data_IF_871761958307
#
_entry.id   IF_871761958307
#
_cell.length_a   1.000
_cell.length_b   1.000
_cell.length_c   1.000
_cell.angle_alpha   90.00
_cell.angle_beta   90.00
_cell.angle_gamma   90.00
#
_symmetry.space_group_name_H-M   'P 1'
#
loop_
_entity.id
_entity.type
_entity.pdbx_description
1 polymer ?
#
# COMPACT_ATOMS: atom_id res chain seq x y z
N UNK A 1 -1.82 12.80 -17.34
CA UNK A 1 -1.43 14.57 -18.13
C UNK A 1 -2.39 14.66 -19.36
N UNK A 2 -2.85 16.11 -18.29
CA UNK A 2 -4.40 16.67 -19.09
C UNK A 2 -3.37 17.67 -20.69
N UNK A 3 -3.98 17.13 -21.79
CA UNK A 3 -3.56 17.84 -23.06
C UNK A 3 -4.68 18.96 -24.11
N UNK A 4 -4.32 19.32 -24.01
CA UNK A 4 -4.88 20.28 -25.20
C UNK A 4 -4.58 20.05 -26.49
N UNK A 5 -5.78 19.57 -27.37
CA UNK A 5 -5.54 19.31 -28.98
C UNK A 5 -6.62 20.70 -29.64
N UNK A 6 -5.59 21.15 -30.97
CA UNK A 6 -6.21 21.85 -31.91
C UNK A 6 -6.46 20.98 -32.90
N UNK A 7 -7.93 20.18 -33.29
CA UNK A 7 -8.32 19.86 -34.34
C UNK A 7 -9.61 20.88 -35.54
N UNK A 8 -8.86 21.15 -36.42
CA UNK A 8 -9.67 21.16 -37.73
C UNK A 8 -8.67 22.72 -38.35
N UNK A 9 -9.16 22.47 -39.98
CA UNK A 9 -8.27 23.34 -40.68
C UNK A 9 -9.26 25.21 -40.47
N UNK A 10 -10.57 24.98 -40.54
CA UNK A 10 -11.50 26.04 -40.74
C UNK A 10 -12.24 26.61 -38.94
N UNK A 11 -12.01 25.66 -38.19
CA UNK A 11 -12.93 25.65 -37.03
C UNK A 11 -11.93 24.95 -36.07
N UNK A 12 -11.33 26.04 -34.99
CA UNK A 12 -10.34 25.93 -33.98
C UNK A 12 -11.28 25.33 -33.08
N UNK A 13 -11.30 23.70 -32.93
CA UNK A 13 -11.97 22.84 -31.58
C UNK A 13 -10.65 22.89 -30.69
N UNK A 14 -11.02 23.96 -29.39
CA UNK A 14 -10.43 23.53 -28.08
C UNK A 14 -10.82 21.57 -27.05
N UNK A 15 -9.95 20.94 -27.84
CA UNK A 15 -10.78 19.38 -26.98
C UNK A 15 -9.50 19.93 -25.79
N UNK A 16 -9.95 19.50 -24.39
CA UNK A 16 -9.23 18.99 -22.88
C UNK A 16 -9.70 17.65 -23.14
N UNK A 17 -8.83 16.74 -23.42
CA UNK A 17 -8.22 15.64 -22.64
C UNK A 17 -7.83 15.22 -21.06
N UNK A 18 -8.51 14.42 -20.35
CA UNK A 18 -7.85 14.78 -19.13
C UNK A 18 -8.12 13.09 -18.89
N UNK A 19 -6.59 12.78 -18.24
CA UNK A 19 -6.57 11.12 -18.16
C UNK A 19 -7.16 10.52 -16.65
N UNK A 20 -8.49 10.11 -16.64
CA UNK A 20 -8.61 9.29 -15.12
C UNK A 20 -7.77 7.84 -15.22
N UNK A 21 -7.09 7.97 -14.21
CA UNK A 21 -6.24 6.91 -13.93
C UNK A 21 -7.47 6.00 -12.29
N UNK A 22 -7.69 4.58 -12.63
CA UNK A 22 -8.26 4.09 -11.54
C UNK A 22 -7.03 3.92 -10.14
N UNK A 23 -7.96 4.69 -8.79
CA UNK A 23 -7.48 4.79 -7.70
C UNK A 23 -6.23 3.08 -7.09
N UNK A 24 -5.49 4.15 -7.01
CA UNK A 24 -4.51 2.90 -6.85
C UNK A 24 -5.32 1.79 -5.17
N UNK A 25 -4.61 0.70 -5.20
CA UNK A 25 -5.56 -0.03 -3.92
C UNK A 25 -4.26 -0.73 -2.91
N UNK A 26 -5.18 -0.81 -2.00
CA UNK A 26 -4.10 -1.13 -0.47
C UNK A 26 -4.81 -2.37 -0.46
N UNK A 27 -3.96 -3.30 -0.17
CA UNK A 27 -4.71 -4.83 0.27
C UNK A 27 -3.92 -4.67 2.11
N UNK A 28 -4.92 -4.65 2.95
CA UNK A 28 -4.79 -4.91 4.34
C UNK A 28 -4.61 -6.65 4.51
N UNK A 29 -3.34 -6.62 5.49
CA UNK A 29 -3.76 -8.97 5.76
C UNK A 29 -3.88 -8.74 7.27
N UNK A 30 -5.22 -8.91 7.51
CA UNK A 30 -5.59 -9.19 9.56
C UNK A 30 -6.99 -8.78 9.64
N UNK A 31 -6.97 -8.83 10.40
CA UNK A 31 -8.65 -8.84 11.47
C UNK A 31 -8.79 -8.22 12.13
N UNK A 32 -7.67 -7.95 12.70
CA UNK A 32 -7.47 -7.29 14.23
C UNK A 32 -7.98 -5.52 14.49
N UNK A 33 -8.14 -5.62 15.74
CA UNK A 33 -9.73 -3.92 15.78
C UNK A 33 -8.46 -2.87 15.40
N UNK A 34 -7.33 -2.63 14.85
CA UNK A 34 -5.77 -1.67 14.38
C UNK A 34 -6.26 -2.14 13.26
N UNK A 35 -6.76 -2.88 12.56
CA UNK A 35 -6.73 -2.75 10.95
C UNK A 35 -8.06 -1.70 10.45
N UNK A 36 -8.89 -1.81 11.07
CA UNK A 36 -10.25 -0.32 11.18
C UNK A 36 -9.98 0.90 10.60
N UNK A 37 -9.14 1.54 11.33
CA UNK A 37 -8.77 2.49 11.51
C UNK A 37 -7.68 2.71 10.08
N UNK A 38 -7.10 1.94 9.84
CA UNK A 38 -5.94 1.40 8.57
C UNK A 38 -6.94 1.81 7.27
N UNK A 39 -7.86 0.91 7.20
CA UNK A 39 -9.35 0.98 6.19
C UNK A 39 -9.70 2.12 5.69
N UNK A 40 -10.12 2.94 7.42
CA UNK A 40 -10.89 4.14 7.15
C UNK A 40 -10.16 4.82 6.55
N UNK A 41 -8.76 5.20 7.15
CA UNK A 41 -7.86 6.69 6.23
C UNK A 41 -7.19 6.23 4.92
N UNK A 42 -6.69 4.63 4.71
CA UNK A 42 -6.68 4.63 3.18
C UNK A 42 -7.57 5.01 2.08
N UNK A 43 -9.41 4.49 2.68
CA UNK A 43 -10.03 5.03 1.73
C UNK A 43 -10.69 6.21 1.47
N UNK A 44 -10.35 7.15 2.70
CA UNK A 44 -10.51 8.61 2.97
C UNK A 44 -9.01 8.93 2.03
N UNK A 45 -8.27 8.65 2.17
CA UNK A 45 -7.28 8.98 1.31
C UNK A 45 -7.44 8.41 -0.55
N UNK A 46 -8.00 7.73 -1.03
CA UNK A 46 -8.39 7.61 -2.25
C UNK A 46 -7.69 6.22 -2.71
N UNK A 47 -7.65 5.55 -2.05
CA UNK A 47 -7.57 4.01 -2.30
C UNK A 47 -8.54 3.21 -2.00
N UNK A 48 -8.67 1.75 -3.12
CA UNK A 48 -9.17 1.03 -3.43
C UNK A 48 -8.93 0.22 -2.42
N UNK A 49 -9.72 -0.20 -1.38
CA UNK A 49 -9.23 -1.06 -0.44
C UNK A 49 -9.84 -2.36 -0.12
N UNK A 50 -8.82 -3.32 -0.11
CA UNK A 50 -9.11 -4.63 -0.02
C UNK A 50 -8.47 -5.45 1.54
N UNK A 51 -10.15 -5.82 2.33
CA UNK A 51 -9.02 -6.57 3.82
C UNK A 51 -9.28 -7.88 3.45
N UNK A 52 -7.88 -8.47 3.88
CA UNK A 52 -7.95 -10.19 3.93
C UNK A 52 -7.81 -10.82 5.00
N UNK A 53 -8.48 -11.54 5.35
CA UNK A 53 -8.75 -12.30 6.64
C UNK A 53 -8.45 -13.94 6.21
N UNK A 54 -7.33 -14.37 6.84
CA UNK A 54 -7.08 -15.63 6.95
C UNK A 54 -8.10 -16.60 7.64
N UNK A 55 -9.22 -15.53 9.00
CA UNK A 55 -9.66 -16.90 9.73
C UNK A 55 -11.77 -16.16 9.10
N UNK A 56 -11.73 -17.12 8.45
CA UNK A 56 -13.03 -16.91 7.78
C UNK A 56 -14.42 -16.83 8.89
N UNK A 57 -14.35 -17.00 10.05
CA UNK A 57 -15.62 -16.75 11.35
C UNK A 57 -15.50 -14.93 11.28
N UNK A 58 -14.69 -14.14 10.70
CA UNK A 58 -14.51 -13.01 11.09
C UNK A 58 -15.03 -11.64 9.39
N UNK A 59 -15.57 -12.20 8.63
CA UNK A 59 -15.65 -11.45 7.34
C UNK A 59 -16.93 -10.95 7.49
N UNK A 60 -17.01 -10.03 9.00
CA UNK A 60 -17.99 -9.44 8.82
C UNK A 60 -17.69 -7.96 8.63
N UNK A 61 -18.46 -7.65 7.42
CA UNK A 61 -18.08 -6.33 6.22
C UNK A 61 -18.30 -5.37 7.27
N UNK A 62 -19.13 -5.19 8.27
CA UNK A 62 -19.58 -3.92 9.00
C UNK A 62 -18.21 -3.76 9.89
N UNK A 63 -17.94 -4.53 10.16
CA UNK A 63 -16.19 -4.01 11.07
C UNK A 63 -15.39 -3.10 10.12
N UNK A 64 -15.01 -3.07 9.24
CA UNK A 64 -14.25 -2.65 7.63
C UNK A 64 -15.09 -1.53 7.01
N UNK A 65 -15.74 -0.35 7.88
CA UNK A 65 -16.37 0.62 7.10
C UNK A 65 -15.45 1.46 6.29
N UNK A 66 -15.51 1.43 4.89
CA UNK A 66 -14.51 2.09 3.89
C UNK A 66 -13.34 1.02 3.50
N UNK A 67 -13.67 -0.43 3.99
CA UNK A 67 -13.19 -1.32 2.97
C UNK A 67 -14.17 -1.95 1.83
N UNK A 68 -13.36 -1.28 0.51
CA UNK A 68 -14.62 -1.96 -1.10
C UNK A 68 -14.59 -3.17 -1.18
N UNK A 69 -13.59 -3.81 -0.51
CA UNK A 69 -13.83 -5.74 -0.48
C UNK A 69 -13.47 -6.17 1.27
N UNK A 70 -13.70 -7.28 1.22
CA UNK A 70 -13.73 -8.29 2.43
C UNK A 70 -13.65 -9.43 1.87
N UNK A 71 -12.17 -9.91 1.80
CA UNK A 71 -12.13 -11.38 1.28
C UNK A 71 -11.33 -12.38 2.18
N UNK A 72 -11.67 -13.74 2.75
CA UNK A 72 -11.53 -14.54 3.26
C UNK A 72 -10.57 -15.48 2.15
N UNK A 73 -9.26 -15.50 2.83
CA UNK A 73 -8.23 -16.85 2.09
C UNK A 73 -7.31 -17.20 2.67
N UNK A 74 -6.17 -18.16 2.45
CA UNK A 74 -5.04 -18.48 3.06
C UNK A 74 -4.05 -17.99 2.87
N UNK A 75 -3.15 -17.92 3.71
CA UNK A 75 -1.73 -17.53 3.41
C UNK A 75 -1.18 -17.91 2.46
N UNK A 76 -1.04 -18.90 1.85
CA UNK A 76 -0.52 -20.16 0.69
C UNK A 76 -1.19 -19.47 -0.67
N UNK A 77 -2.14 -18.58 -0.50
CA UNK A 77 -3.25 -18.36 -1.84
C UNK A 77 -2.51 -16.95 -1.85
N UNK A 78 -1.67 -16.15 -1.21
CA UNK A 78 -1.82 -14.71 -1.48
C UNK A 78 -1.31 -14.89 -2.89
N UNK A 79 -0.75 -15.38 -3.20
CA UNK A 79 -0.17 -14.83 -4.69
C UNK A 79 -0.93 -15.18 -6.01
N UNK A 80 -2.17 -15.86 -5.72
CA UNK A 80 -2.76 -15.97 -6.50
C UNK A 80 -4.30 -15.31 -5.95
N UNK A 81 -4.24 -14.69 -5.24
CA UNK A 81 -5.47 -14.28 -4.82
C UNK A 81 -6.66 -13.59 -5.82
N UNK A 82 -5.32 -12.70 -6.35
CA UNK A 82 -5.56 -11.85 -7.62
C UNK A 82 -4.72 -11.04 -8.56
N UNK A 83 -4.95 -10.62 -9.75
CA UNK A 83 -3.63 -10.16 -10.58
C UNK A 83 -2.78 -8.55 -9.91
N UNK A 84 -1.75 -8.94 -9.47
CA UNK A 84 -0.67 -7.90 -8.78
C UNK A 84 0.11 -7.07 -9.58
N UNK A 85 0.34 -5.91 -9.58
CA UNK A 85 0.57 -4.78 -9.97
C UNK A 85 1.37 -3.80 -9.30
N UNK A 86 1.95 -3.37 -10.08
CA UNK A 86 2.67 -1.89 -9.58
C UNK A 86 2.11 -0.57 -8.61
N UNK A 87 0.59 -0.77 -9.01
CA UNK A 87 -0.44 0.13 -8.51
C UNK A 87 -1.21 -0.55 -6.88
N UNK A 88 -0.34 -1.51 -7.09
CA UNK A 88 -0.77 -2.41 -5.48
C UNK A 88 -0.38 -2.58 -4.36
N UNK A 89 -0.62 -1.99 -3.22
CA UNK A 89 0.10 -1.53 -2.20
C UNK A 89 -0.06 -3.11 -0.85
N UNK A 90 0.91 -3.06 -0.07
CA UNK A 90 0.23 -4.68 0.40
C UNK A 90 0.42 -3.81 2.30
N UNK A 91 -0.36 -4.14 2.92
CA UNK A 91 0.46 -4.24 4.73
C UNK A 91 0.02 -5.33 5.29
N UNK A 92 0.84 -5.98 6.10
CA UNK A 92 0.64 -7.00 6.82
C UNK A 92 0.67 -6.80 8.14
N UNK A 93 -0.74 -6.71 9.00
CA UNK A 93 -0.84 -6.60 10.13
C UNK A 93 -1.53 -7.97 10.86
N UNK A 94 -1.66 -9.49 10.57
CA UNK A 94 -2.13 -10.13 10.78
C UNK A 94 -2.15 -10.76 12.71
N UNK A 95 -0.87 -10.00 13.11
CA UNK A 95 -0.24 -10.53 14.25
C UNK A 95 0.16 -12.04 14.52
N UNK A 96 -0.02 -13.08 13.86
CA UNK A 96 0.33 -14.41 13.37
C UNK A 96 1.79 -14.72 12.86
N UNK A 97 2.84 -15.16 13.47
CA UNK A 97 4.23 -15.42 12.69
C UNK A 97 4.49 -15.79 11.68
N UNK A 98 3.41 -17.22 11.38
CA UNK A 98 3.09 -17.83 10.55
C UNK A 98 2.49 -17.32 9.68
N UNK A 99 1.42 -16.69 9.45
CA UNK A 99 0.27 -16.15 8.41
C UNK A 99 1.50 -14.96 8.17
N UNK A 100 2.09 -14.08 8.51
CA UNK A 100 2.76 -12.99 8.35
C UNK A 100 3.83 -13.33 7.62
N UNK A 101 4.63 -14.27 7.50
CA UNK A 101 5.98 -15.00 6.86
C UNK A 101 5.46 -15.89 5.82
N UNK A 102 4.33 -16.22 5.64
CA UNK A 102 3.90 -16.76 4.83
C UNK A 102 3.15 -15.94 3.80
N UNK A 103 2.75 -14.78 4.21
CA UNK A 103 1.70 -13.95 3.42
C UNK A 103 2.76 -12.79 2.86
N UNK A 104 4.31 -12.66 3.45
CA UNK A 104 5.13 -11.90 2.86
C UNK A 104 6.35 -12.51 1.82
N UNK A 105 6.53 -13.99 1.87
CA UNK A 105 7.12 -14.37 1.35
C UNK A 105 6.07 -14.57 -0.41
N UNK A 106 4.75 -15.04 0.23
CA UNK A 106 3.90 -15.04 -1.22
C UNK A 106 3.79 -13.48 -1.99
N UNK A 107 4.25 -12.39 -1.11
CA UNK A 107 4.00 -10.89 -1.71
C UNK A 107 5.07 -10.54 -2.86
N UNK A 108 6.24 -11.61 -1.75
CA UNK A 108 7.61 -10.90 -2.52
C UNK A 108 7.52 -11.41 -3.67
N UNK A 109 6.89 -12.65 -4.37
CA UNK A 109 6.67 -13.12 -5.86
C UNK A 109 5.67 -12.32 -6.74
N UNK A 110 5.02 -11.51 -6.53
CA UNK A 110 4.44 -10.52 -6.87
C UNK A 110 5.06 -9.17 -7.34
N UNK A 111 4.91 -8.47 -7.90
CA UNK A 111 5.70 -7.36 -8.35
C UNK A 111 5.04 -6.02 -7.71
N UNK A 112 4.07 -6.05 -6.10
CA UNK A 112 3.96 -5.02 -5.19
C UNK A 112 4.87 -4.26 -5.01
N UNK A 113 5.20 -2.75 -5.37
CA UNK A 113 6.25 -1.88 -4.84
C UNK A 113 6.32 -1.67 -3.49
N UNK A 114 5.24 -2.35 -2.57
CA UNK A 114 5.01 -1.66 -1.02
C UNK A 114 4.62 -2.91 -0.43
N UNK A 115 5.34 -3.22 0.51
CA UNK A 115 5.01 -4.57 1.87
C UNK A 115 5.98 -4.10 2.82
N UNK A 116 4.12 -3.81 3.74
CA UNK A 116 4.58 -3.14 4.87
C UNK A 116 3.92 -3.97 5.94
N UNK A 117 5.24 -4.21 6.98
CA UNK A 117 4.87 -5.31 7.69
C UNK A 117 5.12 -4.84 9.21
N UNK A 118 3.96 -4.97 10.20
CA UNK A 118 3.75 -4.77 11.24
C UNK A 118 4.37 -5.37 12.48
N UNK A 119 5.16 -4.36 13.55
CA UNK A 119 5.83 -5.43 14.13
C UNK A 119 6.84 -4.63 14.38
N UNK A 120 7.70 -5.05 15.42
CA UNK A 120 9.63 -4.59 15.82
C UNK A 120 10.29 -5.19 14.65
N UNK A 121 11.35 -4.27 14.68
CA UNK A 121 12.25 -5.06 13.65
C UNK A 121 12.86 -6.50 13.78
N UNK A 122 12.95 -6.36 15.11
CA UNK A 122 13.89 -7.98 16.04
C UNK A 122 12.28 -9.22 15.27
N UNK A 123 11.28 -8.65 14.95
CA UNK A 123 10.14 -9.76 14.42
C UNK A 123 10.67 -10.41 13.36
N UNK A 124 11.01 -9.03 12.14
CA UNK A 124 11.17 -9.64 10.64
C UNK A 124 12.74 -9.98 10.91
N UNK A 125 13.49 -9.51 11.29
CA UNK A 125 14.92 -10.33 11.82
C UNK A 125 14.88 -12.14 12.53
N UNK A 126 13.96 -11.97 13.14
CA UNK A 126 13.78 -13.38 13.55
C UNK A 126 12.65 -14.31 12.20
N UNK A 127 12.03 -13.65 11.30
CA UNK A 127 11.25 -14.28 10.07
C UNK A 127 12.39 -14.56 9.02
N UNK A 128 13.59 -13.46 8.84
CA UNK A 128 14.42 -13.92 8.11
C UNK A 128 15.21 -15.20 8.46
N UNK A 129 15.86 -15.13 9.30
CA UNK A 129 16.42 -16.01 10.19
C UNK A 129 15.83 -17.67 9.87
N UNK A 130 14.26 -17.38 9.74
CA UNK A 130 13.59 -19.06 9.35
C UNK A 130 13.63 -18.90 8.05
N UNK A 131 13.53 -18.44 7.40
CA UNK A 131 13.77 -18.22 6.05
C UNK A 131 14.93 -18.68 5.24
N UNK A 132 16.25 -17.98 5.77
CA UNK A 132 17.64 -18.47 5.65
C UNK A 132 17.79 -20.05 6.30
N UNK A 133 17.48 -20.51 7.26
CA UNK A 133 16.85 -21.94 7.84
C UNK A 133 16.65 -23.13 6.76
N UNK A 134 15.50 -22.32 6.43
CA UNK A 134 15.16 -23.14 5.16
C UNK A 134 15.28 -23.10 3.51
N UNK A 135 16.89 -22.06 3.76
CA UNK A 135 17.51 -21.93 2.28
C UNK A 135 16.77 -20.82 1.69
N UNK A 136 16.23 -20.10 1.72
CA UNK A 136 15.02 -18.82 0.81
C UNK A 136 16.25 -17.76 2.02
N UNK A 137 16.76 -16.96 0.69
CA UNK A 137 17.51 -15.43 1.40
C UNK A 137 16.99 -14.85 0.21
N UNK A 138 16.45 -13.35 1.08
CA UNK A 138 15.98 -12.47 0.30
C UNK A 138 16.97 -11.65 -0.38
N UNK A 139 17.04 -11.15 -1.73
CA UNK A 139 18.12 -10.26 -2.34
C UNK A 139 17.44 -8.98 -2.06
N UNK A 140 18.40 -8.18 -2.35
CA UNK A 140 18.24 -6.55 -2.59
C UNK A 140 17.41 -5.96 -2.67
N UNK A 141 17.00 -6.12 -3.87
CA UNK A 141 15.91 -5.66 -4.52
C UNK A 141 14.33 -5.95 -3.54
N UNK A 142 14.34 -7.48 -3.44
CA UNK A 142 12.90 -7.83 -2.46
C UNK A 142 13.04 -6.76 -1.24
N UNK A 143 14.13 -6.73 -0.69
CA UNK A 143 14.29 -6.08 1.03
C UNK A 143 13.84 -4.49 0.68
N UNK A 144 13.81 -4.15 -0.70
CA UNK A 144 14.34 -2.38 -0.52
C UNK A 144 12.27 -2.21 -0.48
N UNK A 145 11.86 -3.43 -1.27
CA UNK A 145 9.90 -3.03 -0.95
C UNK A 145 9.60 -3.44 0.43
N UNK A 146 10.52 -3.71 1.20
CA UNK A 146 9.57 -4.46 2.69
C UNK A 146 9.99 -3.02 3.64
N UNK A 147 8.65 -2.41 4.23
CA UNK A 147 8.94 -1.64 4.73
C UNK A 147 8.28 -2.16 6.86
N UNK A 148 9.83 -2.16 7.16
CA UNK A 148 9.62 -2.62 8.65
C UNK A 148 10.44 -1.97 9.70
N UNK A 149 9.71 -1.62 10.85
CA UNK A 149 8.29 -1.67 11.21
C UNK A 149 7.84 -0.42 10.19
N UNK A 150 6.38 -1.21 9.65
CA UNK A 150 5.61 -0.16 8.64
C UNK A 150 4.99 0.93 9.34
N UNK A 151 5.12 1.92 8.52
CA UNK A 151 4.71 3.64 9.04
C UNK A 151 5.88 4.58 9.52
N UNK A 152 5.41 6.01 9.05
CA UNK A 152 6.12 7.19 9.57
C UNK A 152 6.05 7.01 11.18
N UNK A 153 7.81 7.73 11.92
CA UNK A 153 7.30 7.66 12.83
C UNK A 153 7.11 9.00 13.57
N UNK A 154 5.58 9.29 13.73
CA UNK A 154 5.11 10.24 13.72
C UNK A 154 4.82 10.24 15.43
N UNK A 155 5.21 9.34 16.17
CA UNK A 155 5.31 9.27 18.21
C UNK A 155 4.09 9.03 18.44
N UNK A 156 2.93 8.68 18.25
CA UNK A 156 1.53 8.22 17.98
C UNK A 156 1.41 6.55 18.98
N UNK A 157 0.87 5.98 19.51
CA UNK A 157 0.60 4.83 20.53
C UNK A 157 -1.11 4.06 19.99
N UNK A 158 -2.04 4.96 20.12
CA UNK A 158 -2.95 4.71 19.59
C UNK A 158 -3.41 4.30 18.13
N UNK A 159 -3.83 2.96 17.62
CA UNK A 159 -4.48 2.39 16.89
C UNK A 159 -4.57 3.66 15.48
N UNK A 160 -5.79 4.37 15.86
CA UNK A 160 -5.70 5.73 14.77
C UNK A 160 -4.20 6.59 14.27
N UNK A 161 -3.37 6.78 15.46
CA UNK A 161 -2.46 7.33 15.43
C UNK A 161 -1.15 6.51 14.69
N UNK A 162 -1.15 5.42 14.42
CA UNK A 162 -0.01 4.53 13.65
C UNK A 162 -0.77 4.37 12.64
N UNK A 163 -2.02 3.94 12.14
CA UNK A 163 -2.96 4.48 11.24
C UNK A 163 -2.58 5.21 9.91
N UNK A 164 -2.58 6.83 10.91
CA UNK A 164 -1.99 8.07 9.93
C UNK A 164 -0.43 7.32 9.22
N UNK A 165 0.66 6.82 10.11
CA UNK A 165 1.70 6.80 10.01
C UNK A 165 1.86 5.76 8.65
N UNK A 166 0.91 4.37 9.06
CA UNK A 166 0.84 3.71 7.95
C UNK A 166 0.67 4.43 6.37
N UNK A 167 -0.64 4.59 6.74
CA UNK A 167 -1.20 5.49 5.29
C UNK A 167 -0.59 6.75 4.55
N UNK A 168 0.04 7.18 5.25
CA UNK A 168 1.16 8.33 4.91
C UNK A 168 2.34 7.49 4.20
N UNK A 169 2.72 7.06 4.99
CA UNK A 169 4.33 5.85 4.44
C UNK A 169 3.72 5.22 2.70
N UNK A 170 2.48 4.95 2.96
CA UNK A 170 1.64 4.11 1.48
C UNK A 170 1.75 5.55 0.45
N UNK A 171 1.14 6.54 0.99
CA UNK A 171 0.86 7.38 0.32
C UNK A 171 1.89 8.13 -0.09
N UNK A 172 2.61 8.42 0.36
CA UNK A 172 4.51 8.88 -0.12
C UNK A 172 4.86 7.60 -1.37
N UNK A 173 5.05 6.62 -0.90
CA UNK A 173 5.05 5.65 -1.98
C UNK A 173 4.51 5.87 -2.89
N UNK A 174 3.33 5.74 -3.07
CA UNK A 174 2.56 5.40 -4.35
C UNK A 174 2.46 6.92 -5.15
N UNK A 175 3.20 8.49 -4.85
CA UNK A 175 2.99 9.02 -5.29
C UNK A 175 4.57 9.40 -5.64
N UNK A 176 5.79 8.15 -5.25
CA UNK A 176 7.39 8.47 -5.96
C UNK A 176 7.69 9.85 -4.68
N UNK A 177 7.11 9.75 -3.75
CA UNK A 177 7.84 10.95 -2.54
C UNK A 177 8.65 10.56 -1.26
N UNK A 178 9.94 11.01 -0.89
CA UNK A 178 10.56 10.63 0.08
C UNK A 178 9.42 11.41 1.25
N UNK A 179 8.82 10.92 2.47
CA UNK A 179 8.42 11.80 3.26
C UNK A 179 9.37 12.27 3.73
N UNK A 180 8.99 14.21 4.15
CA UNK A 180 9.72 15.31 4.24
C UNK A 180 8.79 16.27 4.76
N UNK A 181 9.15 17.22 5.55
CA UNK A 181 8.56 18.53 6.34
C UNK A 181 8.30 19.55 4.87
N UNK A 182 7.48 19.72 4.43
CA UNK A 182 7.14 20.82 3.17
C UNK A 182 7.95 22.19 3.40
N UNK A 183 8.22 22.85 4.29
CA UNK A 183 9.32 23.96 4.99
C UNK A 183 10.60 23.87 4.42
N UNK A 184 11.03 22.09 4.56
CA UNK A 184 12.54 22.09 4.07
C UNK A 184 12.79 21.82 2.39
N UNK A 185 11.46 21.90 1.60
CA UNK A 185 11.41 21.52 0.25
C UNK A 185 11.37 23.29 -0.02
N UNK A 186 12.47 23.39 -1.50
CA UNK A 186 13.08 24.12 -2.23
C UNK A 186 11.91 24.45 -3.90
N UNK A 187 11.44 25.18 -4.14
CA UNK A 187 10.46 25.01 -5.14
C UNK A 187 8.94 25.33 -5.31
N UNK A 188 8.59 24.59 -6.26
CA UNK A 188 6.78 24.45 -6.29
C UNK A 188 6.15 23.49 -5.51
N UNK A 189 5.04 23.50 -4.39
CA UNK A 189 5.24 22.10 -3.75
C UNK A 189 4.40 20.87 -4.58
N UNK A 190 4.05 21.77 -6.07
CA UNK A 190 3.43 20.63 -6.91
C UNK A 190 4.19 20.59 -8.47
N UNK A 191 4.89 19.90 -8.39
CA UNK A 191 5.71 19.86 -9.88
C UNK A 191 4.69 19.55 -11.26
N UNK A 192 4.62 20.80 -11.91
CA UNK A 192 3.60 20.50 -12.98
C UNK A 192 3.96 20.58 -14.03
N UNK A 193 3.81 19.48 -14.41
CA UNK A 193 4.36 18.93 -15.88
C UNK A 193 4.70 20.28 -17.03
N UNK A 194 5.95 21.05 -16.89
CA UNK A 194 5.86 22.11 -17.93
C UNK A 194 5.06 21.92 -19.50
N UNK A 195 4.52 22.65 -19.05
CA UNK A 195 3.61 22.79 -20.58
C UNK A 195 4.22 23.69 -21.03
N UNK A 196 5.55 22.85 -22.34
CA UNK A 196 6.07 23.10 -23.23
C UNK A 196 4.97 23.95 -24.42
N UNK A 197 5.69 25.24 -24.46
CA UNK A 197 4.98 26.52 -25.38
C UNK A 197 5.19 25.28 -26.59
#
# INVERSE_FOLDING_TARGET
>A
PSELLEAGDDERVRVFVDAVTAPPELVVFGSGHDVSPVVELASFAGFHVTVVSFRGAHTDDARFAGADEVVSASPREVAELREWDDDTYAVVMTHNFVDDRLTLDALLSTPVPYIGMMGPRKRFEEMREAFAEEGREFDADELERVYTPVGLSLGGDAPAQIAYGIVAEVLAVANDRTPQHLRAREGPIHDRADSTE
#
